data_IF_765086806121
#
_entry.id   IF_765086806121
#
_cell.length_a   1.000
_cell.length_b   1.000
_cell.length_c   1.000
_cell.angle_alpha   90.00
_cell.angle_beta   90.00
_cell.angle_gamma   90.00
#
_symmetry.space_group_name_H-M   'P 1'
#
loop_
_entity.id
_entity.type
_entity.pdbx_description
1 polymer ?
#
# COMPACT_ATOMS: atom_id res chain seq x y z
N UNK A 1 -2.88 -25.52 12.48
CA UNK A 1 -3.22 -24.65 13.25
C UNK A 1 -3.78 -23.36 12.69
N UNK A 2 -4.67 -22.67 12.95
CA UNK A 2 -5.38 -21.79 12.09
C UNK A 2 -4.60 -19.83 12.66
N UNK A 3 -4.15 -19.92 12.00
CA UNK A 3 -3.43 -18.94 12.39
C UNK A 3 -4.29 -17.62 12.13
N UNK A 4 -5.05 -17.09 13.33
CA UNK A 4 -6.04 -16.03 13.89
C UNK A 4 -4.73 -14.89 14.23
N UNK A 5 -4.78 -13.93 12.76
CA UNK A 5 -3.95 -12.54 13.67
C UNK A 5 -4.93 -12.03 14.50
N UNK A 6 -3.85 -11.48 15.51
CA UNK A 6 -4.59 -10.59 16.33
C UNK A 6 -5.32 -9.40 15.75
N UNK A 7 -6.36 -8.87 16.77
CA UNK A 7 -6.98 -7.91 16.11
C UNK A 7 -6.24 -7.07 15.70
N UNK A 8 -6.14 -6.10 14.65
CA UNK A 8 -5.38 -5.04 14.06
C UNK A 8 -5.89 -4.26 15.14
N UNK A 9 -5.16 -2.75 15.67
CA UNK A 9 -5.02 -2.15 16.43
C UNK A 9 -6.50 -1.24 15.51
N UNK A 10 -7.41 -0.57 16.01
CA UNK A 10 -9.01 -0.07 15.67
C UNK A 10 -8.49 1.19 15.15
N UNK A 11 -7.61 2.21 15.72
CA UNK A 11 -6.66 3.44 15.18
C UNK A 11 -5.15 2.74 14.22
N UNK A 12 -5.73 3.72 13.07
CA UNK A 12 -4.21 3.94 12.75
C UNK A 12 -3.37 4.93 12.69
N UNK A 13 -1.79 5.02 13.09
CA UNK A 13 -1.05 5.85 13.66
C UNK A 13 0.02 6.55 12.78
N UNK A 14 0.16 7.55 12.40
CA UNK A 14 0.63 7.69 11.29
C UNK A 14 1.82 8.81 11.77
N UNK A 15 3.14 8.48 11.04
CA UNK A 15 4.47 9.40 11.17
C UNK A 15 4.63 9.98 10.00
N UNK A 16 5.72 10.49 9.84
CA UNK A 16 6.08 11.68 8.52
C UNK A 16 7.87 11.56 8.68
N UNK A 17 8.06 11.86 7.34
CA UNK A 17 9.48 12.22 7.26
C UNK A 17 9.56 13.31 6.59
N UNK A 18 10.23 14.16 7.15
CA UNK A 18 10.65 15.44 6.57
C UNK A 18 11.86 15.36 5.75
N UNK A 19 12.02 15.93 4.54
CA UNK A 19 13.06 16.23 3.80
C UNK A 19 13.32 17.67 3.26
N UNK A 20 14.25 17.89 3.54
CA UNK A 20 14.32 19.23 3.88
C UNK A 20 16.10 19.83 3.16
N UNK A 21 16.29 20.85 2.66
CA UNK A 21 17.41 21.71 2.12
C UNK A 21 17.07 21.98 0.83
N UNK A 22 18.77 22.56 0.20
CA UNK A 22 18.26 22.84 -1.24
C UNK A 22 18.17 21.63 -2.33
N UNK A 23 18.74 20.46 -2.04
CA UNK A 23 18.31 19.32 -2.95
C UNK A 23 17.31 18.56 -2.79
N UNK A 24 16.35 18.82 -1.80
CA UNK A 24 15.29 18.02 -1.13
C UNK A 24 14.34 17.44 -2.36
N UNK A 25 14.42 18.44 -3.53
CA UNK A 25 13.25 18.66 -4.29
C UNK A 25 13.26 17.26 -4.92
N UNK A 26 14.98 17.26 -5.55
CA UNK A 26 15.81 16.24 -6.27
C UNK A 26 15.53 14.83 -6.50
N UNK A 27 15.91 14.83 -4.86
CA UNK A 27 16.00 13.94 -4.37
C UNK A 27 14.75 13.07 -3.75
N UNK A 28 14.26 13.73 -3.56
CA UNK A 28 12.28 13.27 -3.30
C UNK A 28 11.91 12.91 -4.70
N UNK A 29 12.09 13.72 -5.43
CA UNK A 29 11.77 13.09 -6.92
C UNK A 29 12.22 11.84 -7.02
N UNK A 30 13.56 11.59 -7.06
CA UNK A 30 14.21 10.32 -7.34
C UNK A 30 13.46 9.23 -6.59
N UNK A 31 13.26 9.76 -5.18
CA UNK A 31 12.27 8.15 -4.43
C UNK A 31 11.39 7.75 -4.05
N UNK A 32 9.85 8.43 -4.70
CA UNK A 32 9.20 8.20 -4.59
C UNK A 32 8.50 7.84 -6.07
N UNK A 33 7.13 7.36 -6.12
CA UNK A 33 6.66 7.12 -7.62
C UNK A 33 5.89 8.41 -7.56
N UNK A 34 5.66 9.35 -7.47
CA UNK A 34 4.17 10.45 -7.78
C UNK A 34 5.51 11.55 -8.24
N UNK A 35 5.21 11.97 -9.58
CA UNK A 35 5.57 13.76 -9.57
C UNK A 35 5.45 14.24 -8.44
N UNK A 36 6.80 15.04 -8.01
CA UNK A 36 6.85 15.54 -6.70
C UNK A 36 6.03 17.35 -7.24
N UNK A 37 6.22 17.64 -8.36
CA UNK A 37 5.45 18.62 -8.98
C UNK A 37 4.09 18.92 -8.53
N UNK A 38 3.40 18.13 -8.58
CA UNK A 38 2.14 17.89 -7.94
C UNK A 38 1.97 18.23 -6.56
N UNK A 39 2.29 17.83 -5.44
CA UNK A 39 2.23 18.34 -4.09
C UNK A 39 2.77 19.53 -3.82
N UNK A 40 2.97 20.43 -4.67
CA UNK A 40 3.08 22.39 -4.41
C UNK A 40 1.66 23.15 -4.29
N UNK A 41 0.51 21.95 -4.83
CA UNK A 41 -0.75 22.60 -4.59
C UNK A 41 -1.72 21.52 -3.79
N UNK A 42 -1.08 20.49 -3.61
CA UNK A 42 -2.38 19.73 -3.10
C UNK A 42 -1.33 18.78 -2.04
N UNK A 43 -1.95 17.44 -0.95
CA UNK A 43 -1.19 16.78 -0.62
C UNK A 43 -1.81 15.72 -1.42
N UNK A 44 -0.55 14.78 -1.84
CA UNK A 44 -0.75 13.84 -3.13
C UNK A 44 -0.60 12.56 -2.59
N UNK A 45 -1.50 11.25 -3.26
CA UNK A 45 -0.61 9.75 -3.03
C UNK A 45 0.74 9.50 -3.66
N UNK A 46 1.95 8.74 -3.08
CA UNK A 46 2.80 8.40 -3.90
C UNK A 46 3.31 7.09 -3.45
N UNK A 47 4.00 6.25 -3.59
CA UNK A 47 4.37 5.19 -3.27
C UNK A 47 6.37 5.86 -2.80
N UNK A 48 6.88 5.03 -1.72
CA UNK A 48 8.09 4.51 -1.43
C UNK A 48 8.65 2.93 -1.80
N UNK A 49 9.08 2.55 -3.04
CA UNK A 49 9.25 1.43 -3.36
C UNK A 49 10.41 0.74 -3.16
N UNK A 50 10.65 -0.79 -2.76
CA UNK A 50 12.06 -1.25 -2.79
C UNK A 50 12.86 -1.16 -4.38
N UNK A 51 13.82 -1.58 -4.28
CA UNK A 51 14.76 -1.35 -5.63
C UNK A 51 14.23 -2.29 -6.42
N UNK A 52 13.10 -3.61 -5.99
CA UNK A 52 12.98 -4.72 -7.13
C UNK A 52 11.85 -3.98 -7.33
N UNK A 53 11.61 -3.00 -7.03
CA UNK A 53 9.39 -2.92 -7.50
C UNK A 53 9.12 -3.18 -6.19
N UNK A 54 8.98 -3.90 -5.33
CA UNK A 54 7.92 -4.12 -4.80
C UNK A 54 7.20 -2.80 -3.81
N UNK A 55 6.42 -2.75 -3.25
CA UNK A 55 5.73 -1.50 -1.93
C UNK A 55 6.42 -2.05 -1.15
N UNK A 56 6.80 -0.98 -0.54
CA UNK A 56 7.49 -0.66 0.68
C UNK A 56 6.29 0.04 1.44
N UNK A 57 5.76 1.03 1.21
CA UNK A 57 4.52 1.58 1.43
C UNK A 57 4.07 2.72 0.81
N UNK A 58 3.00 3.30 0.69
CA UNK A 58 1.89 4.35 0.46
C UNK A 58 2.33 5.06 1.18
N UNK A 59 2.73 6.37 0.57
CA UNK A 59 2.06 7.33 1.87
C UNK A 59 1.48 8.64 0.98
N UNK A 60 1.60 10.08 1.96
CA UNK A 60 1.06 11.14 1.57
C UNK A 60 2.01 12.46 1.63
N UNK A 61 2.21 12.97 0.58
CA UNK A 61 3.62 13.70 0.07
C UNK A 61 2.98 15.44 -0.49
N UNK A 62 3.42 15.68 0.69
CA UNK A 62 3.09 17.39 0.46
C UNK A 62 4.53 18.73 0.31
N UNK A 63 4.45 19.64 -0.49
CA UNK A 63 5.42 20.53 -0.30
C UNK A 63 5.63 20.88 1.57
N UNK A 64 6.81 21.66 1.86
CA UNK A 64 7.07 22.49 2.80
C UNK A 64 8.03 23.86 2.04
N UNK A 65 8.04 25.02 2.80
CA UNK A 65 8.88 26.16 2.92
C UNK A 65 10.32 25.68 1.98
N UNK A 66 10.55 24.79 2.58
CA UNK A 66 12.14 24.36 2.18
C UNK A 66 12.70 22.95 2.03
N UNK A 67 11.07 21.46 1.48
CA UNK A 67 11.20 21.03 1.27
C UNK A 67 10.11 20.06 1.08
N UNK A 68 9.70 18.99 1.74
CA UNK A 68 8.49 18.05 1.35
C UNK A 68 8.81 17.00 2.88
N UNK A 69 7.32 16.52 2.78
CA UNK A 69 6.94 15.72 4.21
C UNK A 69 6.74 14.37 3.24
N UNK A 70 6.55 13.10 4.11
CA UNK A 70 6.07 11.96 3.52
C UNK A 70 5.49 11.49 4.94
N UNK A 71 4.27 11.44 4.70
CA UNK A 71 3.36 11.16 6.18
C UNK A 71 2.88 9.36 5.82
N UNK A 72 3.51 8.65 6.50
CA UNK A 72 3.31 7.24 6.15
C UNK A 72 2.96 6.63 7.53
N UNK A 73 2.49 5.30 7.48
CA UNK A 73 1.95 4.71 8.78
C UNK A 73 2.89 4.43 9.65
N UNK A 74 2.34 4.36 10.95
CA UNK A 74 4.29 4.39 11.78
C UNK A 74 4.75 3.31 11.64
N UNK A 75 3.73 2.30 11.86
CA UNK A 75 4.39 1.14 11.71
C UNK A 75 5.13 0.63 11.05
N UNK A 76 5.28 1.41 9.02
CA UNK A 76 6.49 1.31 8.32
C UNK A 76 7.86 2.79 7.99
N UNK A 77 7.16 3.88 9.22
CA UNK A 77 8.22 4.48 8.97
C UNK A 77 9.86 4.84 9.43
N UNK A 78 10.11 3.57 10.38
CA UNK A 78 11.62 3.29 10.44
C UNK A 78 12.11 2.57 9.41
N UNK A 79 11.50 1.93 8.55
CA UNK A 79 11.92 1.48 7.44
C UNK A 79 11.91 2.02 6.29
N UNK A 80 11.13 2.83 5.86
CA UNK A 80 10.83 4.19 4.91
C UNK A 80 12.19 5.46 5.49
N UNK A 81 12.11 5.39 6.54
CA UNK A 81 13.41 6.18 6.74
C UNK A 81 14.89 5.76 6.42
N UNK A 82 14.90 4.10 6.65
CA UNK A 82 16.12 3.58 6.06
C UNK A 82 16.26 3.19 4.96
N UNK A 83 15.46 2.57 4.08
CA UNK A 83 15.43 2.82 2.79
C UNK A 83 15.45 4.59 2.40
N UNK A 84 15.25 5.62 2.55
CA UNK A 84 15.77 6.85 2.01
C UNK A 84 17.29 7.12 2.52
N UNK A 85 17.45 6.88 3.96
CA UNK A 85 19.28 6.74 3.88
C UNK A 85 20.28 6.40 3.14
N UNK A 86 19.92 5.24 2.76
CA UNK A 86 20.95 4.21 1.93
C UNK A 86 20.77 4.93 0.42
N UNK A 87 20.08 5.63 -0.12
CA UNK A 87 20.02 6.83 -1.32
C UNK A 87 20.77 8.57 -0.92
N UNK A 88 20.88 8.54 0.52
CA UNK A 88 20.45 10.18 0.73
C UNK A 88 22.12 10.42 0.48
N UNK A 89 23.29 9.66 0.08
CA UNK A 89 24.84 10.24 0.68
C UNK A 89 25.25 10.77 -0.51
N UNK A 90 25.72 12.66 0.48
CA UNK A 90 26.20 12.95 -0.39
C UNK A 90 24.92 13.93 -1.16
N UNK A 91 23.74 14.69 -0.28
CA UNK A 91 22.90 14.87 -1.02
C UNK A 91 22.81 15.81 0.17
N UNK A 92 22.53 17.24 -0.07
CA UNK A 92 22.32 18.46 0.74
C UNK A 92 20.95 18.76 0.63
N UNK A 93 20.22 17.73 1.53
CA UNK A 93 19.28 17.55 2.37
C UNK A 93 19.52 16.85 3.50
N UNK A 94 18.83 17.15 4.71
CA UNK A 94 18.55 16.55 5.75
C UNK A 94 16.85 15.40 5.73
N UNK A 95 17.05 14.64 6.65
CA UNK A 95 15.71 13.40 6.51
C UNK A 95 15.42 13.37 8.25
N UNK A 96 14.55 13.84 8.48
CA UNK A 96 14.25 13.87 9.89
C UNK A 96 12.51 13.23 9.84
N UNK A 97 12.75 12.50 10.94
CA UNK A 97 11.03 11.80 11.94
C UNK A 97 10.74 12.32 12.45
N UNK A 98 9.23 12.82 11.92
CA UNK A 98 7.99 13.05 12.69
C UNK A 98 7.69 12.28 13.36
N UNK A 99 7.68 11.66 14.75
CA UNK A 99 7.01 10.51 15.35
C UNK A 99 5.36 10.80 15.28
N UNK A 100 4.71 11.51 15.14
CA UNK A 100 2.94 11.51 15.24
C UNK A 100 2.37 12.72 14.77
N UNK A 101 1.70 12.68 13.49
CA UNK A 101 1.20 13.34 12.71
C UNK A 101 0.08 13.02 12.32
N UNK A 102 -0.90 13.79 12.06
CA UNK A 102 -2.20 13.01 11.03
C UNK A 102 -2.25 12.16 9.69
N UNK A 103 -2.93 11.54 9.39
CA UNK A 103 -2.73 10.66 8.29
C UNK A 103 -4.28 10.61 7.69
N UNK A 104 -4.20 10.11 6.20
CA UNK A 104 -5.37 9.51 5.87
C UNK A 104 -6.40 9.32 5.92
N UNK A 105 -6.22 8.04 6.96
CA UNK A 105 -7.42 7.27 7.81
C UNK A 105 -7.25 7.15 8.88
N UNK A 106 -7.92 7.23 10.24
CA UNK A 106 -8.15 7.75 11.24
C UNK A 106 -8.18 6.35 12.30
N UNK A 107 -8.69 5.05 11.09
CA UNK A 107 -9.18 4.09 11.92
C UNK A 107 -9.03 2.86 10.62
N UNK A 108 -9.17 1.52 11.15
CA UNK A 108 -8.88 1.04 10.23
C UNK A 108 -9.96 0.00 9.24
N UNK A 109 -11.52 0.91 10.32
CA UNK A 109 -12.48 1.02 9.39
C UNK A 109 -12.63 1.42 7.94
N UNK A 110 -12.03 2.89 8.44
CA UNK A 110 -11.88 3.68 7.46
C UNK A 110 -11.04 3.19 5.86
N UNK A 111 -10.02 2.22 6.39
CA UNK A 111 -8.83 1.91 5.49
C UNK A 111 -9.25 0.91 4.80
N UNK A 112 -10.23 0.31 5.55
CA UNK A 112 -11.25 -1.25 4.55
C UNK A 112 -12.43 -0.26 3.75
N UNK A 113 -13.06 0.70 4.30
CA UNK A 113 -13.56 1.29 3.01
C UNK A 113 -13.09 2.18 2.41
N UNK A 114 -11.98 2.55 1.97
CA UNK A 114 -11.36 3.02 1.38
C UNK A 114 -10.99 1.80 0.27
N UNK A 115 -10.93 0.76 0.96
CA UNK A 115 -10.36 -0.21 -0.39
C UNK A 115 -8.65 -0.15 -0.23
N UNK A 116 -8.03 0.89 0.21
CA UNK A 116 -7.14 0.95 0.58
C UNK A 116 -5.52 0.25 1.13
N UNK A 117 -4.50 -0.26 0.71
CA UNK A 117 -3.75 -1.25 0.90
C UNK A 117 -2.54 -0.25 2.23
N UNK A 118 -2.44 -0.75 3.43
CA UNK A 118 -1.31 -0.31 4.35
C UNK A 118 -0.65 -1.52 4.85
N UNK A 119 0.24 -1.74 5.77
CA UNK A 119 1.43 -2.55 6.44
C UNK A 119 1.11 -4.09 6.05
N UNK A 120 -0.28 -4.14 6.55
CA UNK A 120 -0.46 -5.21 6.26
C UNK A 120 -0.66 -6.13 5.24
N UNK A 121 -0.99 -5.32 3.95
CA UNK A 121 -1.06 -5.70 2.68
C UNK A 121 0.66 -5.46 2.27
N UNK A 122 1.60 -4.55 2.57
CA UNK A 122 2.81 -4.26 1.86
C UNK A 122 3.49 -5.03 2.64
N UNK A 123 3.33 -6.03 3.68
CA UNK A 123 3.93 -7.21 4.15
C UNK A 123 4.19 -8.45 2.96
N UNK A 124 4.35 -8.28 1.97
CA UNK A 124 3.57 -9.19 1.15
C UNK A 124 4.95 -9.27 0.05
N UNK A 125 5.02 -7.76 0.53
CA UNK A 125 6.31 -7.57 -0.86
C UNK A 125 5.54 -7.68 -2.52
N UNK A 126 4.65 -6.95 -2.79
CA UNK A 126 4.16 -7.03 -4.14
C UNK A 126 4.36 -5.83 -4.95
N UNK A 127 3.77 -5.87 -6.29
CA UNK A 127 4.28 -4.92 -7.16
C UNK A 127 3.00 -4.27 -6.84
N UNK A 128 2.61 -2.65 -7.29
CA UNK A 128 1.50 -1.52 -7.23
C UNK A 128 0.78 -2.34 -7.78
N UNK A 129 0.92 -3.17 -9.03
CA UNK A 129 -0.64 -3.08 -10.12
C UNK A 129 -1.38 -4.12 -8.94
N UNK A 130 -0.32 -5.02 -7.93
CA UNK A 130 -1.42 -5.91 -7.35
C UNK A 130 -2.39 -5.40 -6.46
N UNK A 131 -2.28 -4.42 -6.23
CA UNK A 131 -3.64 -3.34 -5.74
C UNK A 131 -4.60 -2.35 -6.40
N UNK A 132 -4.47 -2.86 -7.19
CA UNK A 132 -5.55 -2.10 -8.42
C UNK A 132 -5.34 -1.45 -9.04
N UNK A 133 -5.86 -1.21 -10.39
CA UNK A 133 -5.36 0.05 -11.54
C UNK A 133 -5.77 1.44 -10.35
N UNK A 134 -6.60 1.44 -9.60
CA UNK A 134 -7.01 3.23 -8.81
C UNK A 134 -5.94 3.46 -8.38
N UNK A 135 -5.47 2.13 -7.66
CA UNK A 135 -4.09 2.39 -6.34
C UNK A 135 -2.86 2.72 -7.36
N UNK A 136 -2.35 2.09 -8.47
CA UNK A 136 -1.87 3.02 -9.49
C UNK A 136 -1.51 4.08 -9.79
N UNK A 137 -2.81 4.20 -10.38
CA UNK A 137 -2.97 5.67 -10.87
C UNK A 137 -3.35 6.77 -9.88
N UNK A 138 -3.58 6.83 -8.45
CA UNK A 138 -3.24 7.45 -7.69
C UNK A 138 -2.05 7.88 -6.60
N UNK A 139 -1.02 6.53 -7.50
CA UNK A 139 0.19 6.64 -6.68
C UNK A 139 1.73 6.65 -7.50
N UNK A 140 1.26 6.65 -8.81
CA UNK A 140 2.40 6.34 -9.34
C UNK A 140 2.32 7.45 -10.78
N UNK A 141 3.20 8.10 -11.58
CA UNK A 141 3.17 9.30 -12.43
C UNK A 141 4.47 8.30 -13.28
N UNK A 142 3.78 7.87 -14.77
CA UNK A 142 4.56 7.67 -15.84
C UNK A 142 5.18 8.60 -16.76
N UNK A 143 4.55 9.43 -16.54
CA UNK A 143 5.20 10.72 -16.92
C UNK A 143 6.36 11.90 -16.44
N UNK A 144 6.99 11.42 -15.26
CA UNK A 144 7.89 11.80 -14.82
C UNK A 144 8.88 10.79 -15.09
N UNK A 145 10.59 11.71 -14.71
CA UNK A 145 12.01 11.02 -14.80
C UNK A 145 11.93 10.00 -13.76
N UNK A 146 13.33 9.23 -13.52
CA UNK A 146 13.36 7.87 -13.29
C UNK A 146 13.26 8.28 -11.46
N UNK A 147 12.61 7.07 -10.83
CA UNK A 147 12.56 6.59 -9.30
C UNK A 147 12.95 5.23 -9.33
N UNK A 148 13.68 5.59 -7.93
CA UNK A 148 13.77 3.85 -7.93
C UNK A 148 12.74 2.84 -7.44
N UNK A 149 13.26 1.99 -8.07
CA UNK A 149 11.86 0.62 -8.32
C UNK A 149 10.99 0.22 -9.53
N UNK A 150 11.34 1.69 -10.38
CA UNK A 150 10.17 1.62 -11.50
C UNK A 150 10.18 1.08 -12.49
N UNK A 151 11.65 0.15 -12.79
CA UNK A 151 11.39 -0.86 -13.88
C UNK A 151 10.33 -2.09 -13.79
N UNK A 152 10.32 -2.45 -12.74
CA UNK A 152 9.04 -3.39 -12.77
C UNK A 152 7.72 -2.75 -12.92
N UNK A 153 7.91 -2.08 -12.04
CA UNK A 153 6.50 -0.81 -12.10
C UNK A 153 6.11 -0.80 -13.70
N UNK A 154 6.79 -0.10 -14.31
CA UNK A 154 7.02 0.34 -15.88
C UNK A 154 6.98 -0.65 -16.99
N UNK A 155 7.53 -1.91 -16.72
CA UNK A 155 7.26 -2.86 -17.19
C UNK A 155 5.89 -4.01 -17.51
N UNK A 156 5.41 -3.90 -15.79
CA UNK A 156 4.13 -4.33 -15.53
C UNK A 156 2.86 -3.83 -16.43
N UNK A 157 3.40 -2.22 -16.25
CA UNK A 157 2.35 -1.21 -16.75
C UNK A 157 2.53 -1.56 -18.58
N UNK A 158 3.08 -1.03 -18.98
CA UNK A 158 3.38 -1.70 -20.43
C UNK A 158 2.85 -3.09 -20.94
N UNK A 159 2.79 -4.18 -20.24
CA UNK A 159 2.38 -5.61 -20.46
C UNK A 159 0.91 -5.12 -20.29
N UNK A 160 0.25 -4.85 -19.78
CA UNK A 160 -1.27 -4.50 -18.84
C UNK A 160 -1.19 -5.93 -18.01
N UNK A 161 -0.25 -5.76 -17.15
CA UNK A 161 0.18 -7.01 -16.61
C UNK A 161 -0.97 -7.66 -15.73
N UNK A 162 -1.35 -8.75 -16.28
CA UNK A 162 -2.73 -9.85 -15.34
C UNK A 162 -1.31 -10.03 -13.94
N UNK A 163 -0.90 -9.32 -13.24
CA UNK A 163 -0.55 -10.13 -11.76
C UNK A 163 -1.02 -11.01 -10.92
N UNK A 164 -0.41 -12.18 -10.55
CA UNK A 164 -1.05 -13.38 -10.40
C UNK A 164 -1.82 -13.23 -8.77
N UNK A 165 -1.19 -12.27 -7.93
CA UNK A 165 -1.86 -11.89 -6.87
C UNK A 165 -2.70 -10.71 -6.75
N UNK A 166 -4.15 -10.21 -6.40
CA UNK A 166 -4.95 -9.22 -6.20
C UNK A 166 -5.53 -8.83 -4.84
N UNK A 167 -5.56 -7.45 -4.30
CA UNK A 167 -6.09 -7.17 -3.46
C UNK A 167 -8.01 -7.44 -3.54
N UNK A 168 -8.19 -7.47 -2.83
CA UNK A 168 -9.54 -7.63 -2.65
C UNK A 168 -10.21 -7.34 -1.84
N UNK A 169 -11.46 -6.89 -1.37
CA UNK A 169 -12.54 -6.52 -0.60
C UNK A 169 -13.17 -8.27 -0.45
N UNK A 170 -13.47 -8.08 0.94
CA UNK A 170 -14.04 -9.25 1.47
C UNK A 170 -14.96 -9.27 2.67
N UNK A 171 -16.24 -9.56 2.21
CA UNK A 171 -17.33 -9.64 3.30
C UNK A 171 -17.84 -11.11 3.60
N UNK A 172 -18.28 -11.20 5.18
CA UNK A 172 -18.88 -12.69 5.32
C UNK A 172 -19.17 -13.04 6.68
N UNK A 173 -20.01 -13.87 7.49
CA UNK A 173 -20.63 -13.81 8.36
C UNK A 173 -19.36 -14.65 9.31
N UNK A 174 -17.80 -15.00 9.94
CA UNK A 174 -17.17 -15.15 10.72
C UNK A 174 -15.96 -14.59 9.82
N UNK A 175 -14.75 -14.47 10.73
CA UNK A 175 -13.19 -14.49 10.16
C UNK A 175 -13.03 -16.09 9.38
N UNK A 176 -13.45 -16.91 10.04
CA UNK A 176 -13.13 -18.42 9.80
C UNK A 176 -13.65 -18.41 8.46
N UNK A 177 -14.69 -18.07 8.15
CA UNK A 177 -15.60 -18.18 6.91
C UNK A 177 -14.74 -17.39 5.87
N UNK A 178 -14.38 -16.21 6.01
CA UNK A 178 -13.40 -15.47 5.31
C UNK A 178 -12.31 -16.44 4.91
N UNK A 179 -11.35 -16.73 5.54
CA UNK A 179 -10.21 -17.29 6.02
C UNK A 179 -10.37 -18.64 5.25
N UNK A 180 -11.11 -19.00 4.85
CA UNK A 180 -11.40 -20.30 4.71
C UNK A 180 -11.96 -20.23 3.04
N UNK A 181 -13.03 -19.40 2.90
CA UNK A 181 -12.73 -18.98 1.49
C UNK A 181 -12.35 -17.64 0.29
N UNK A 182 -11.07 -17.48 1.31
CA UNK A 182 -9.70 -16.51 0.64
C UNK A 182 -8.48 -18.03 0.20
N UNK A 183 -8.65 -18.79 1.37
CA UNK A 183 -7.64 -19.91 1.27
C UNK A 183 -7.27 -20.46 0.13
N UNK A 184 -6.05 -20.32 -0.79
CA UNK A 184 -6.05 -20.37 -1.98
C UNK A 184 -5.12 -21.88 -1.98
N UNK A 185 -5.45 -22.37 -3.26
CA UNK A 185 -5.26 -23.29 -3.63
C UNK A 185 -3.96 -23.11 -4.29
N UNK A 186 -2.92 -22.16 -4.31
CA UNK A 186 -1.54 -21.29 -4.81
C UNK A 186 -0.64 -21.89 -3.76
N UNK A 187 0.58 -21.90 -3.86
CA UNK A 187 1.76 -22.00 -2.73
C UNK A 187 1.67 -21.30 -1.67
N UNK A 188 1.55 -21.92 -0.36
CA UNK A 188 0.61 -21.75 0.64
C UNK A 188 1.87 -20.42 1.69
N UNK A 189 2.51 -19.86 0.94
CA UNK A 189 3.25 -18.47 1.10
C UNK A 189 2.73 -17.51 1.40
N UNK A 190 1.27 -16.57 1.18
CA UNK A 190 0.46 -16.01 1.71
C UNK A 190 -0.37 -15.75 2.09
N UNK A 191 -0.81 -15.47 3.54
CA UNK A 191 -1.59 -15.05 4.38
C UNK A 191 -2.54 -14.21 3.73
N UNK A 192 -4.12 -15.02 2.93
CA UNK A 192 -4.78 -14.10 2.51
C UNK A 192 -5.93 -13.28 3.06
N UNK A 193 -6.00 -13.42 4.27
CA UNK A 193 -6.47 -12.49 4.99
C UNK A 193 -6.06 -11.44 6.00
N UNK A 194 -5.43 -9.90 4.98
CA UNK A 194 -4.27 -8.88 5.50
C UNK A 194 -5.07 -8.07 6.75
N UNK A 195 -6.07 -7.41 6.91
CA UNK A 195 -7.02 -6.57 7.26
C UNK A 195 -7.89 -6.44 7.71
N UNK A 196 -8.83 -6.82 8.82
CA UNK A 196 -9.85 -7.10 9.03
C UNK A 196 -10.72 -6.28 10.08
N UNK A 197 -12.14 -6.84 10.23
CA UNK A 197 -12.93 -5.91 11.49
C UNK A 197 -14.32 -6.67 11.33
N UNK A 198 -14.64 -6.71 12.59
CA UNK A 198 -16.24 -7.29 12.94
C UNK A 198 -17.23 -6.00 12.46
N UNK A 199 -18.40 -6.01 12.10
CA UNK A 199 -19.61 -4.86 11.33
C UNK A 199 -20.86 -5.93 12.18
N UNK A 200 -20.96 -5.16 12.98
CA UNK A 200 -22.57 -6.32 13.38
C UNK A 200 -21.81 -7.10 13.76
N UNK A 201 -23.43 -8.13 12.90
CA UNK A 201 -22.52 -9.47 13.12
C UNK A 201 -22.15 -10.43 11.93
N UNK A 202 -21.39 -9.51 11.29
CA UNK A 202 -20.67 -9.79 10.18
C UNK A 202 -18.82 -9.33 10.31
N UNK A 203 -18.08 -9.89 9.10
CA UNK A 203 -16.87 -9.58 9.14
C UNK A 203 -16.24 -8.92 7.85
N UNK A 204 -15.97 -8.03 7.88
CA UNK A 204 -15.23 -7.87 6.31
C UNK A 204 -13.59 -6.99 6.53
N UNK A 205 -13.21 -7.43 5.55
CA UNK A 205 -11.94 -7.52 5.53
C UNK A 205 -11.11 -6.96 4.14
N UNK A 206 -9.95 -6.79 4.13
CA UNK A 206 -8.96 -6.83 2.30
C UNK A 206 -7.95 -8.02 2.79
N UNK A 207 -8.36 -8.91 1.82
CA UNK A 207 -7.62 -9.37 1.20
C UNK A 207 -6.47 -9.68 0.01
N UNK A 208 -5.84 -10.26 0.10
CA UNK A 208 -4.25 -10.41 -1.14
C UNK A 208 -4.58 -12.11 -1.90
N UNK A 209 -5.68 -12.52 -2.90
CA UNK A 209 -5.76 -13.43 -3.11
C UNK A 209 -5.66 -13.74 -4.30
N UNK A 210 -5.09 -14.91 -4.55
CA UNK A 210 -4.55 -15.39 -6.29
C UNK A 210 -5.92 -15.63 -7.37
N UNK A 211 -5.71 -14.66 -8.45
CA UNK A 211 -6.24 -13.87 -9.56
C UNK A 211 -7.11 -15.11 -10.08
N UNK A 212 -7.34 -16.04 -10.04
CA UNK A 212 -8.13 -17.11 -10.29
C UNK A 212 -9.21 -17.85 -9.02
N UNK A 213 -9.22 -17.12 -7.71
CA UNK A 213 -10.39 -16.94 -6.61
C UNK A 213 -11.44 -15.70 -7.44
N UNK A 214 -11.17 -15.06 -7.99
CA UNK A 214 -11.67 -13.83 -9.15
C UNK A 214 -12.70 -14.45 -10.00
N UNK A 215 -12.37 -15.37 -10.19
CA UNK A 215 -13.06 -15.79 -11.41
C UNK A 215 -14.85 -15.92 -11.41
N UNK A 216 -15.44 -15.71 -11.95
CA UNK A 216 -16.95 -15.21 -11.53
C UNK A 216 -17.69 -16.24 -11.82
N UNK A 217 -16.90 -18.12 -11.92
CA UNK A 217 -17.75 -19.22 -11.86
C UNK A 217 -17.02 -19.71 -10.31
N UNK A 218 -16.22 -19.80 -9.93
CA UNK A 218 -15.72 -19.77 -8.55
C UNK A 218 -16.10 -18.60 -7.44
N UNK A 219 -16.46 -17.34 -7.53
CA UNK A 219 -17.07 -16.55 -6.95
C UNK A 219 -18.78 -16.86 -6.72
N UNK A 220 -19.16 -17.17 -7.83
CA UNK A 220 -20.99 -17.49 -7.61
C UNK A 220 -21.05 -19.16 -6.85
N UNK A 221 -19.90 -20.00 -6.20
CA UNK A 221 -20.24 -21.14 -5.34
C UNK A 221 -20.02 -20.66 -3.93
N UNK A 222 -19.97 -19.75 -3.32
CA UNK A 222 -19.90 -18.71 -2.18
C UNK A 222 -21.48 -18.33 -1.93
N UNK A 223 -21.75 -18.81 -1.37
CA UNK A 223 -23.00 -18.82 -1.17
C UNK A 223 -23.58 -17.40 0.12
N UNK A 224 -22.54 -17.37 1.35
CA UNK A 224 -22.45 -16.17 1.96
C UNK A 224 -21.38 -15.69 2.60
N UNK A 225 -20.25 -15.65 1.80
CA UNK A 225 -18.99 -14.59 1.54
C UNK A 225 -19.07 -13.97 0.11
N UNK A 226 -19.10 -12.40 0.23
CA UNK A 226 -18.52 -11.93 -0.96
C UNK A 226 -17.61 -11.44 -0.85
N UNK A 227 -16.14 -11.62 -2.20
CA UNK A 227 -15.30 -11.21 -2.48
C UNK A 227 -15.73 -10.32 -4.18
N UNK A 228 -15.01 -9.50 -3.52
CA UNK A 228 -14.81 -7.77 -4.54
C UNK A 228 -13.51 -7.85 -5.06
N UNK A 229 -13.05 -7.81 -5.92
CA UNK A 229 -11.41 -7.05 -6.60
C UNK A 229 -11.60 -6.06 -6.38
N UNK A 230 -10.48 -5.17 -5.56
CA UNK A 230 -9.86 -3.76 -5.90
C UNK A 230 -9.65 -3.52 -6.78
N UNK A 231 -10.45 -2.55 -7.78
CA UNK A 231 -10.71 -1.77 -9.32
C UNK A 231 -9.14 -1.23 -9.84
#
# INVERSE_FOLDING_TARGET
MTYNPPLAPTTIEWSAIDVRGDEARDFVQSQVSQDVARASSEEIWTLLLQPDGTVLTSGRLRSLDDGYRLTVPRALAASSLERLRRFHRRIRCTLELVSTVEGPFATRAAQIDARWPLEGEYALALAPQSYGARFVEATVSFAKGCFTGQELVGRLDARAANVPWRLAYVEGPTFERLAAAVASRGPASHPALTTWEPVGARVRALAVVHRTLLDPAHLATLEDVTITPVP
#
